data_IF_143648527010
#
_entry.id   IF_143648527010
#
_cell.length_a   1.000
_cell.length_b   1.000
_cell.length_c   1.000
_cell.angle_alpha   90.00
_cell.angle_beta   90.00
_cell.angle_gamma   90.00
#
_symmetry.space_group_name_H-M   'P 1'
#
loop_
_entity.id
_entity.type
_entity.pdbx_description
1 polymer ?
#
# COMPACT_ATOMS: atom_id res chain seq x y z
N UNK A 1 37.00 -29.16 14.06
CA UNK A 1 37.74 -28.20 14.73
C UNK A 1 39.31 -28.04 15.35
N UNK A 2 38.44 -28.69 16.96
CA UNK A 2 39.81 -28.73 17.84
C UNK A 2 41.32 -29.70 17.10
N UNK A 3 40.12 -31.16 16.79
CA UNK A 3 41.53 -31.76 16.05
C UNK A 3 42.30 -31.75 14.91
N UNK A 4 41.65 -30.59 14.26
CA UNK A 4 42.15 -29.70 13.20
C UNK A 4 43.23 -28.94 13.61
N UNK A 5 42.64 -28.44 14.90
CA UNK A 5 44.14 -27.63 15.27
C UNK A 5 45.26 -28.21 15.54
N UNK A 6 45.39 -29.52 16.12
CA UNK A 6 45.92 -30.11 16.97
C UNK A 6 46.93 -30.81 15.94
N UNK A 7 46.27 -31.45 14.82
CA UNK A 7 46.91 -32.09 13.43
C UNK A 7 47.60 -31.01 12.84
N UNK A 8 47.18 -29.75 12.63
CA UNK A 8 47.88 -29.20 11.58
C UNK A 8 48.39 -27.42 11.95
N UNK A 9 49.55 -26.75 11.89
CA UNK A 9 49.83 -25.90 12.40
C UNK A 9 49.42 -24.64 11.23
N UNK A 10 48.55 -24.60 10.27
CA UNK A 10 47.79 -23.82 9.53
C UNK A 10 47.10 -24.67 8.52
N UNK A 11 45.84 -23.73 7.94
CA UNK A 11 45.30 -22.72 8.98
C UNK A 11 44.46 -23.39 10.35
N UNK A 12 44.51 -21.86 11.09
CA UNK A 12 43.90 -22.58 12.52
C UNK A 12 42.62 -21.71 12.34
N UNK A 13 41.87 -22.65 12.54
CA UNK A 13 40.23 -22.07 12.99
C UNK A 13 40.00 -21.64 13.99
N UNK A 14 39.28 -20.91 14.06
CA UNK A 14 38.58 -19.95 15.72
C UNK A 14 36.68 -19.64 15.22
N UNK A 15 35.92 -20.29 16.56
CA UNK A 15 34.83 -20.02 16.44
C UNK A 15 34.28 -18.51 16.68
N UNK A 16 33.92 -17.94 15.91
CA UNK A 16 33.75 -16.09 15.47
C UNK A 16 32.11 -16.13 15.54
N UNK A 17 32.07 -14.91 15.73
CA UNK A 17 30.56 -14.11 15.12
C UNK A 17 30.86 -13.63 13.55
N UNK A 18 29.81 -12.74 13.32
CA UNK A 18 30.13 -12.40 12.37
C UNK A 18 30.73 -11.04 12.33
N UNK A 19 30.62 -10.46 13.66
CA UNK A 19 31.22 -8.92 14.13
C UNK A 19 33.02 -9.29 14.40
N UNK A 20 32.71 -10.23 15.02
CA UNK A 20 34.49 -10.70 14.92
C UNK A 20 35.25 -10.74 14.07
N UNK A 21 34.26 -11.27 12.75
CA UNK A 21 34.93 -11.38 11.33
C UNK A 21 34.74 -10.41 10.96
N UNK A 22 34.17 -9.61 10.50
CA UNK A 22 34.01 -8.13 10.03
C UNK A 22 35.01 -7.32 10.99
N UNK A 23 35.10 -7.49 11.71
CA UNK A 23 36.08 -6.19 13.09
C UNK A 23 37.23 -6.59 12.59
N UNK A 24 38.10 -8.14 12.73
CA UNK A 24 38.89 -8.42 12.16
C UNK A 24 39.12 -7.85 10.33
N UNK A 25 38.09 -8.24 9.91
CA UNK A 25 38.76 -7.97 8.05
C UNK A 25 38.88 -6.50 8.10
N UNK A 26 37.97 -5.61 8.80
CA UNK A 26 38.16 -3.54 8.73
C UNK A 26 39.40 -3.49 9.43
N UNK A 27 39.67 -3.98 10.64
CA UNK A 27 41.16 -3.50 10.96
C UNK A 27 42.39 -3.64 9.73
N UNK A 28 42.52 -4.97 9.42
CA UNK A 28 43.35 -5.45 8.48
C UNK A 28 43.45 -4.65 7.00
N UNK A 29 42.34 -4.67 6.27
CA UNK A 29 42.10 -4.09 5.21
C UNK A 29 41.16 -3.25 4.75
N UNK A 30 41.09 -2.50 6.10
CA UNK A 30 39.95 -1.30 5.23
C UNK A 30 40.28 -0.46 5.21
N UNK A 31 41.32 0.21 4.54
CA UNK A 31 42.10 1.35 4.14
C UNK A 31 42.08 0.63 2.65
N UNK A 32 42.13 -0.32 2.66
CA UNK A 32 42.65 -0.77 1.10
C UNK A 32 41.34 -1.52 0.26
N UNK A 33 40.07 -1.72 0.95
CA UNK A 33 38.66 -1.66 0.49
C UNK A 33 38.50 -1.08 -0.68
N UNK A 34 37.63 -1.26 -1.83
CA UNK A 34 37.13 -0.17 -2.73
C UNK A 34 35.86 0.20 -2.52
N UNK A 35 35.38 1.44 -2.42
CA UNK A 35 34.31 1.97 -2.16
C UNK A 35 33.41 2.47 -3.91
N UNK A 36 32.34 1.61 -3.49
CA UNK A 36 30.81 1.91 -4.55
C UNK A 36 30.04 2.77 -4.02
N UNK A 37 28.90 3.53 -5.17
CA UNK A 37 27.73 4.05 -4.86
C UNK A 37 26.94 3.92 -5.43
N UNK A 38 25.59 3.67 -5.01
CA UNK A 38 24.43 3.15 -5.45
C UNK A 38 23.72 1.95 -5.79
N UNK A 39 22.70 1.61 -6.28
CA UNK A 39 22.21 0.31 -6.01
C UNK A 39 22.69 -0.80 -6.71
N UNK A 40 22.82 -1.88 -5.47
CA UNK A 40 23.63 -3.31 -6.35
C UNK A 40 21.83 -3.75 -7.01
N UNK A 41 22.18 -3.98 -8.29
CA UNK A 41 20.58 -4.32 -9.30
C UNK A 41 21.30 -5.56 -9.45
N UNK A 42 21.51 -6.64 -8.94
CA UNK A 42 22.23 -8.51 -9.72
C UNK A 42 21.19 -8.40 -10.62
N UNK A 43 21.24 -9.36 -11.71
CA UNK A 43 20.39 -9.90 -12.75
C UNK A 43 19.69 -11.56 -11.96
N UNK A 44 20.13 -11.80 -10.51
CA UNK A 44 19.39 -13.01 -10.10
C UNK A 44 18.18 -12.25 -9.97
N UNK A 45 17.56 -11.50 -9.31
CA UNK A 45 16.52 -10.72 -9.23
C UNK A 45 15.18 -10.72 -10.41
N UNK A 46 15.76 -11.18 -11.20
CA UNK A 46 14.89 -11.10 -12.83
C UNK A 46 13.58 -11.91 -12.45
N UNK A 47 14.14 -13.05 -11.78
CA UNK A 47 12.65 -14.24 -11.62
C UNK A 47 11.52 -13.74 -11.09
N UNK A 48 11.87 -12.37 -10.33
CA UNK A 48 11.01 -11.63 -9.34
C UNK A 48 9.64 -11.59 -10.36
N UNK A 49 9.55 -11.75 -11.59
CA UNK A 49 8.29 -11.26 -12.65
C UNK A 49 7.54 -12.84 -12.46
N UNK A 50 7.70 -13.59 -11.99
CA UNK A 50 6.96 -14.71 -12.11
C UNK A 50 6.30 -14.80 -11.02
N UNK A 51 5.82 -13.71 -9.86
CA UNK A 51 5.31 -13.45 -9.03
C UNK A 51 4.45 -12.16 -8.97
N UNK A 52 4.39 -11.71 -10.19
CA UNK A 52 3.89 -10.21 -10.17
C UNK A 52 2.38 -9.73 -9.34
N UNK A 53 1.80 -11.14 -9.90
CA UNK A 53 -0.06 -10.82 -9.22
C UNK A 53 0.02 -10.43 -7.49
N UNK A 54 1.03 -11.26 -6.82
CA UNK A 54 0.98 -12.09 -5.53
C UNK A 54 1.77 -10.75 -5.14
N UNK A 55 2.93 -9.98 -5.65
CA UNK A 55 3.51 -8.43 -5.82
C UNK A 55 2.66 -7.69 -5.47
N UNK A 56 1.77 -7.69 -6.77
CA UNK A 56 0.88 -6.43 -6.61
C UNK A 56 0.18 -7.10 -5.41
N UNK A 57 -0.99 -8.00 -5.12
CA UNK A 57 -1.87 -8.12 -4.35
C UNK A 57 -0.88 -7.81 -2.66
N UNK A 58 0.57 -8.15 -2.59
CA UNK A 58 1.33 -7.64 -1.23
C UNK A 58 1.64 -6.03 -1.05
N UNK A 59 1.71 -5.41 -2.25
CA UNK A 59 1.47 -3.80 -2.15
C UNK A 59 0.48 -3.02 -1.49
N UNK A 60 -0.62 -4.04 -2.33
CA UNK A 60 -1.79 -3.47 -2.30
C UNK A 60 -2.77 -3.81 -0.61
N UNK A 61 -1.97 -4.78 0.01
CA UNK A 61 -2.50 -5.11 1.82
C UNK A 61 -1.55 -4.34 2.40
N UNK A 62 -0.16 -3.60 2.20
CA UNK A 62 0.29 -3.09 2.70
C UNK A 62 -0.09 -1.10 2.84
N UNK A 63 -0.37 -1.34 1.45
CA UNK A 63 -1.39 0.24 1.77
C UNK A 63 -2.11 0.07 2.28
N UNK A 64 -3.37 -0.71 2.50
CA UNK A 64 -4.57 -0.65 2.83
C UNK A 64 -4.31 -0.52 4.17
N UNK A 65 -3.66 -1.41 5.21
CA UNK A 65 -3.26 -1.60 6.46
C UNK A 65 -2.62 -0.13 6.70
N UNK A 66 -1.74 0.52 5.85
CA UNK A 66 -1.14 2.24 6.35
C UNK A 66 -2.72 2.91 6.35
N UNK A 67 -3.04 3.01 5.39
CA UNK A 67 -4.80 3.92 5.31
C UNK A 67 -5.33 3.52 6.31
N UNK A 68 -5.61 2.07 6.97
CA UNK A 68 -6.12 1.46 7.89
C UNK A 68 -6.02 2.03 9.23
N UNK A 69 -4.54 1.77 9.50
CA UNK A 69 -3.56 2.48 11.04
C UNK A 69 -4.54 4.14 10.95
N UNK A 70 -4.27 4.93 10.06
CA UNK A 70 -4.15 6.23 9.31
C UNK A 70 -5.58 6.34 9.90
N UNK A 71 -6.61 6.24 9.47
CA UNK A 71 -7.92 6.08 9.44
C UNK A 71 -8.57 5.83 11.00
N UNK A 72 -7.93 4.46 11.77
CA UNK A 72 -8.07 4.35 13.03
C UNK A 72 -7.77 5.47 13.69
N UNK A 73 -6.37 5.53 13.58
CA UNK A 73 -5.85 7.18 14.72
C UNK A 73 -6.89 8.33 14.32
N UNK A 74 -7.29 8.79 13.07
CA UNK A 74 -8.22 9.91 12.89
C UNK A 74 -9.51 9.68 13.32
N UNK A 75 -10.60 8.47 13.18
CA UNK A 75 -11.90 8.79 13.35
C UNK A 75 -11.86 7.86 14.63
N UNK A 76 -11.68 6.92 14.82
CA UNK A 76 -12.01 6.14 15.68
C UNK A 76 -10.95 5.31 16.59
N UNK A 77 -9.95 6.23 17.13
CA UNK A 77 -8.99 5.54 18.09
C UNK A 77 -8.87 3.65 18.70
N UNK A 78 -10.29 4.12 19.23
CA UNK A 78 -10.16 2.81 20.23
C UNK A 78 -10.80 1.57 19.52
N UNK A 79 -11.11 1.78 17.89
CA UNK A 79 -10.90 1.08 16.97
C UNK A 79 -9.66 -0.42 16.53
N UNK A 80 -8.81 0.80 16.68
CA UNK A 80 -7.43 -0.14 16.79
C UNK A 80 -7.43 -1.50 17.41
N UNK A 81 -6.73 -2.25 16.96
CA UNK A 81 -6.43 -3.65 17.22
C UNK A 81 -5.07 -4.21 17.20
N UNK A 82 -4.07 -3.87 17.90
CA UNK A 82 -2.18 -4.08 17.81
C UNK A 82 -2.37 -5.76 17.41
N UNK A 83 -2.92 -6.42 17.91
CA UNK A 83 -2.65 -8.09 17.71
C UNK A 83 -2.99 -8.25 16.32
N UNK A 84 -3.64 -7.67 15.83
CA UNK A 84 -4.50 -7.93 14.56
C UNK A 84 -4.10 -7.18 13.37
N UNK A 85 -3.26 -5.98 13.53
CA UNK A 85 -2.39 -5.29 12.62
C UNK A 85 -0.93 -6.11 12.50
N UNK A 86 -0.22 -5.73 13.68
CA UNK A 86 1.01 -7.13 13.65
C UNK A 86 0.98 -8.57 13.08
N UNK A 87 -0.18 -9.20 13.27
CA UNK A 87 -0.68 -9.91 12.24
C UNK A 87 -0.27 -10.34 11.25
N UNK A 88 -1.43 -9.30 10.53
CA UNK A 88 -1.51 -8.76 9.22
C UNK A 88 0.25 -8.09 8.71
N UNK A 89 0.58 -7.35 9.25
CA UNK A 89 2.02 -6.93 8.90
C UNK A 89 3.12 -8.12 8.79
N UNK A 90 2.69 -8.86 9.63
CA UNK A 90 3.42 -10.24 9.75
C UNK A 90 3.52 -11.06 8.24
N UNK A 91 2.44 -11.20 8.02
CA UNK A 91 2.00 -12.10 6.67
C UNK A 91 2.65 -11.06 5.33
N UNK A 92 2.36 -9.47 5.26
CA UNK A 92 3.07 -8.87 4.33
C UNK A 92 4.36 -9.13 4.26
N UNK A 93 5.33 -9.08 5.29
CA UNK A 93 6.91 -9.36 5.46
C UNK A 93 7.00 -10.61 5.25
N UNK A 94 6.25 -11.96 5.58
CA UNK A 94 6.40 -13.22 5.20
C UNK A 94 6.53 -13.70 3.87
N UNK A 95 5.47 -12.65 3.05
CA UNK A 95 5.93 -12.57 1.26
C UNK A 95 6.92 -12.22 0.82
N UNK A 96 7.75 -11.45 1.50
CA UNK A 96 8.20 -10.33 1.03
C UNK A 96 10.10 -11.27 1.81
N UNK A 97 9.99 -12.53 2.06
CA UNK A 97 11.12 -13.24 2.68
C UNK A 97 11.96 -13.71 1.17
N UNK A 98 12.81 -13.44 1.36
CA UNK A 98 13.79 -14.08 0.11
C UNK A 98 14.03 -15.58 0.24
N UNK A 99 13.37 -16.30 -0.58
CA UNK A 99 14.09 -17.86 -0.44
C UNK A 99 14.33 -18.23 -1.95
N UNK A 100 15.30 -19.45 -2.20
CA UNK A 100 15.92 -20.06 -3.22
C UNK A 100 14.71 -20.57 -4.10
N UNK A 101 14.95 -20.44 -5.43
CA UNK A 101 14.03 -21.16 -6.13
C UNK A 101 14.40 -22.49 -6.80
N UNK A 102 14.13 -23.03 -5.75
CA UNK A 102 14.63 -24.88 -5.70
C UNK A 102 13.63 -25.39 -5.89
N UNK A 103 13.69 -26.18 -6.88
CA UNK A 103 12.12 -27.36 -7.58
C UNK A 103 10.92 -27.84 -6.52
N UNK A 104 11.93 -27.81 -5.69
CA UNK A 104 10.23 -28.42 -4.33
C UNK A 104 9.42 -26.98 -4.32
N UNK A 105 9.55 -26.26 -5.36
CA UNK A 105 8.97 -24.91 -5.30
C UNK A 105 7.29 -24.80 -5.51
N UNK A 106 6.26 -25.64 -5.49
CA UNK A 106 5.00 -25.61 -5.56
C UNK A 106 4.79 -25.50 -4.02
N UNK A 107 4.83 -26.39 -3.20
CA UNK A 107 4.09 -26.52 -1.55
C UNK A 107 4.90 -25.78 -1.56
N UNK A 108 6.41 -25.28 -1.24
CA UNK A 108 6.33 -24.02 -0.96
C UNK A 108 5.96 -22.72 -1.12
N UNK A 109 5.88 -22.20 -2.40
CA UNK A 109 5.14 -21.28 -3.38
C UNK A 109 3.72 -21.36 -2.38
N UNK A 110 2.84 -22.48 -2.39
CA UNK A 110 1.67 -21.98 -2.16
C UNK A 110 1.68 -21.62 -0.69
N UNK A 111 2.41 -21.87 0.55
CA UNK A 111 2.49 -21.06 1.41
C UNK A 111 3.12 -19.98 1.78
N UNK A 112 3.59 -19.63 0.52
CA UNK A 112 4.45 -18.11 0.53
C UNK A 112 2.82 -17.31 0.55
N UNK A 113 2.36 -17.78 -0.92
CA UNK A 113 1.47 -17.31 -1.26
C UNK A 113 0.08 -16.99 -0.53
N UNK A 114 -0.26 -18.25 0.04
CA UNK A 114 -0.69 -17.82 1.58
C UNK A 114 -0.92 -16.86 2.49
N UNK A 115 0.04 -16.03 2.15
CA UNK A 115 1.15 -14.93 3.71
C UNK A 115 0.12 -13.98 2.82
N UNK A 116 0.28 -13.57 1.35
CA UNK A 116 -0.52 -12.63 0.83
C UNK A 116 -2.17 -12.35 0.51
N UNK A 117 -1.97 -13.47 0.83
CA UNK A 117 -3.93 -14.28 0.64
C UNK A 117 -4.47 -13.41 1.79
N UNK A 118 -4.18 -13.94 3.02
CA UNK A 118 -3.91 -13.94 4.18
C UNK A 118 -4.00 -12.11 4.69
N UNK A 119 -3.09 -11.52 4.31
CA UNK A 119 -2.62 -9.83 4.14
C UNK A 119 -3.49 -9.10 3.57
N UNK A 120 -4.04 -9.65 2.73
CA UNK A 120 -5.20 -8.70 1.60
C UNK A 120 -6.39 -8.76 2.84
N UNK A 121 -7.09 -9.80 2.75
CA UNK A 121 -8.15 -10.24 3.29
C UNK A 121 -8.13 -9.63 4.86
N UNK A 122 -7.44 -9.54 5.95
CA UNK A 122 -6.92 -9.48 6.97
C UNK A 122 -7.00 -7.60 6.94
N UNK A 123 -6.52 -7.12 5.78
CA UNK A 123 -6.42 -5.94 5.84
C UNK A 123 -7.82 -5.14 5.56
N UNK A 124 -8.27 -5.57 4.64
CA UNK A 124 -9.48 -5.05 3.95
C UNK A 124 -10.74 -5.31 5.27
N UNK A 125 -10.79 -6.42 6.16
CA UNK A 125 -11.46 -6.59 7.21
C UNK A 125 -10.84 -5.65 8.35
N UNK A 126 -9.90 -4.97 8.55
CA UNK A 126 -9.06 -4.63 9.62
C UNK A 126 -9.72 -2.47 8.75
N UNK A 127 -9.72 -1.94 7.64
CA UNK A 127 -10.03 -1.15 7.12
C UNK A 127 -11.53 -0.83 7.52
N UNK A 128 -12.44 -2.05 6.82
CA UNK A 128 -13.90 -2.01 7.16
C UNK A 128 -14.26 -1.80 8.63
N UNK A 129 -13.49 -2.63 9.31
CA UNK A 129 -14.38 -2.58 11.03
C UNK A 129 -13.83 -1.18 11.53
N UNK A 130 -12.72 -0.36 10.94
CA UNK A 130 -12.50 1.09 11.12
C UNK A 130 -13.19 1.94 10.51
N UNK A 131 -14.06 1.57 9.53
CA UNK A 131 -15.07 2.73 9.24
C UNK A 131 -16.20 2.17 9.17
N UNK A 132 -16.65 1.02 9.87
CA UNK A 132 -17.74 0.38 10.42
C UNK A 132 -17.85 1.33 11.75
N UNK A 133 -16.79 1.29 13.08
CA UNK A 133 -16.80 1.76 14.11
C UNK A 133 -16.91 3.24 13.85
N UNK A 134 -16.38 3.55 13.30
CA UNK A 134 -17.16 5.41 12.65
C UNK A 134 -18.24 5.71 12.59
N UNK A 135 -18.61 5.05 11.75
CA UNK A 135 -19.75 5.18 10.81
C UNK A 135 -21.47 4.84 11.71
N UNK A 136 -20.91 4.32 13.12
CA UNK A 136 -22.46 4.01 13.97
C UNK A 136 -23.24 4.99 14.96
N UNK A 137 -23.15 6.02 14.00
CA UNK A 137 -24.12 7.52 14.74
C UNK A 137 -24.06 9.01 13.88
N UNK A 138 -24.03 8.59 12.27
CA UNK A 138 -24.33 9.87 11.40
C UNK A 138 -25.26 9.68 10.65
N UNK A 139 -25.61 11.28 10.19
CA UNK A 139 -26.71 11.39 9.41
C UNK A 139 -26.33 10.55 7.78
N UNK A 140 -26.66 8.83 7.62
CA UNK A 140 -26.60 8.79 6.12
C UNK A 140 -27.12 8.88 5.06
N UNK A 141 -27.42 9.86 4.51
CA UNK A 141 -27.74 11.13 3.50
C UNK A 141 -26.65 11.76 2.96
N UNK A 142 -25.32 11.10 3.35
CA UNK A 142 -23.79 11.81 2.48
C UNK A 142 -22.95 11.22 2.37
N UNK A 143 -22.16 10.86 1.56
CA UNK A 143 -20.63 10.55 0.86
C UNK A 143 -19.72 10.77 1.59
N UNK A 144 -19.01 10.41 2.35
CA UNK A 144 -17.49 11.07 2.76
C UNK A 144 -16.18 10.67 2.29
N UNK A 145 -15.30 10.98 1.63
CA UNK A 145 -14.40 10.91 0.65
C UNK A 145 -13.28 11.50 1.84
N UNK A 146 -12.71 10.08 2.37
CA UNK A 146 -11.22 10.59 3.27
C UNK A 146 -9.84 10.03 2.62
N UNK A 147 -8.99 11.13 2.89
CA UNK A 147 -7.84 11.19 2.35
C UNK A 147 -6.67 10.74 3.90
N UNK A 148 -6.47 9.82 3.49
CA UNK A 148 -5.45 9.36 4.27
C UNK A 148 -3.73 9.14 4.73
N UNK A 149 -3.96 10.45 3.39
CA UNK A 149 -2.35 10.65 3.31
C UNK A 149 -1.74 11.94 3.44
N UNK A 150 -0.49 12.09 3.95
CA UNK A 150 0.01 13.00 3.97
C UNK A 150 0.16 14.78 3.22
N UNK A 151 -0.27 14.26 1.78
CA UNK A 151 -0.77 15.70 0.64
C UNK A 151 -1.93 15.55 -0.03
N UNK A 152 -2.44 16.56 -0.30
CA UNK A 152 -3.27 17.18 -1.11
C UNK A 152 -3.67 16.08 -1.79
N UNK A 153 -5.20 15.58 -2.38
CA UNK A 153 -5.02 15.24 -3.51
C UNK A 153 -6.73 15.06 -4.04
N UNK A 154 -6.40 14.53 -5.53
CA UNK A 154 -7.72 15.38 -5.98
C UNK A 154 -7.88 13.77 -7.02
N UNK A 155 -8.76 12.79 -6.65
CA UNK A 155 -9.21 11.55 -7.68
C UNK A 155 -10.47 11.50 -8.26
N UNK A 156 -10.61 10.89 -9.53
CA UNK A 156 -12.17 10.07 -9.63
C UNK A 156 -12.71 9.03 -8.57
N UNK A 157 -13.90 9.11 -7.84
CA UNK A 157 -14.31 8.29 -6.64
C UNK A 157 -15.16 7.68 -7.58
N UNK A 158 -15.49 6.53 -8.03
CA UNK A 158 -16.44 5.59 -8.25
C UNK A 158 -17.31 5.17 -7.36
N UNK A 159 -18.71 5.02 -7.32
CA UNK A 159 -19.26 4.62 -6.18
C UNK A 159 -20.11 3.31 -6.98
N UNK A 160 -20.77 2.29 -6.33
CA UNK A 160 -21.61 1.55 -6.85
C UNK A 160 -23.12 1.52 -6.66
N UNK A 161 -23.70 1.10 -7.75
CA UNK A 161 -24.95 1.61 -7.97
C UNK A 161 -25.92 1.75 -6.33
N UNK A 162 -25.31 0.45 -5.14
CA UNK A 162 -26.49 0.79 -4.51
C UNK A 162 -26.26 1.77 -3.74
N UNK A 163 -25.18 2.45 -3.23
CA UNK A 163 -24.53 3.61 -3.04
C UNK A 163 -25.24 4.95 -3.24
N UNK A 164 -25.72 4.93 -5.04
CA UNK A 164 -26.12 5.86 -6.08
C UNK A 164 -27.44 5.91 -6.26
N UNK A 165 -28.23 5.29 -5.83
CA UNK A 165 -29.28 5.33 -6.14
C UNK A 165 -30.24 6.31 -6.22
N UNK A 166 -29.70 7.52 -5.44
CA UNK A 166 -30.24 8.94 -5.32
C UNK A 166 -30.53 9.48 -6.61
N UNK A 167 -29.51 9.25 -7.62
CA UNK A 167 -29.63 9.92 -9.03
C UNK A 167 -28.18 9.92 -9.18
N UNK A 168 -27.67 10.75 -10.39
CA UNK A 168 -26.51 11.02 -10.55
C UNK A 168 -25.73 12.35 -10.69
N UNK A 169 -26.75 13.35 -10.20
CA UNK A 169 -25.91 14.71 -9.18
C UNK A 169 -25.06 14.20 -8.05
N UNK A 170 -24.21 14.87 -8.38
CA UNK A 170 -23.45 15.27 -6.90
C UNK A 170 -23.08 16.60 -6.58
N UNK A 171 -23.22 17.12 -5.06
CA UNK A 171 -22.78 18.50 -4.85
C UNK A 171 -21.87 17.86 -3.60
N UNK A 172 -21.11 19.01 -3.10
CA UNK A 172 -20.51 19.38 -1.94
C UNK A 172 -21.26 20.17 -1.06
N UNK A 173 -20.63 19.69 0.15
CA UNK A 173 -21.41 20.08 1.38
C UNK A 173 -21.54 21.97 1.49
N UNK A 174 -20.72 22.51 0.63
CA UNK A 174 -21.28 23.96 0.05
C UNK A 174 -22.59 24.18 -0.96
N UNK A 175 -22.77 22.95 -1.39
CA UNK A 175 -24.19 22.86 -2.46
C UNK A 175 -23.81 23.52 -3.99
N UNK A 176 -22.27 23.44 -4.16
CA UNK A 176 -21.48 23.49 -5.31
C UNK A 176 -21.67 21.89 -6.51
N UNK A 177 -22.63 21.70 -7.01
CA UNK A 177 -22.30 21.13 -8.48
C UNK A 177 -21.17 20.37 -8.55
N UNK A 178 -20.75 19.16 -8.00
CA UNK A 178 -19.34 18.80 -9.03
C UNK A 178 -19.87 18.03 -10.50
N UNK A 179 -18.87 18.03 -11.12
CA UNK A 179 -18.97 16.91 -12.37
C UNK A 179 -18.99 15.40 -12.09
N UNK A 180 -20.24 14.74 -12.52
CA UNK A 180 -20.58 13.72 -12.55
C UNK A 180 -21.01 12.61 -13.63
N UNK A 181 -20.83 11.38 -13.35
CA UNK A 181 -21.27 10.35 -14.70
C UNK A 181 -21.70 9.48 -14.35
N UNK A 182 -22.55 8.82 -14.39
CA UNK A 182 -23.14 7.46 -14.75
C UNK A 182 -22.48 6.56 -15.71
N UNK A 183 -22.01 5.32 -15.30
CA UNK A 183 -21.00 4.76 -16.68
C UNK A 183 -21.81 3.54 -16.87
N UNK A 184 -21.44 2.89 -18.05
CA UNK A 184 -22.62 1.67 -18.43
C UNK A 184 -22.61 0.66 -17.51
N UNK A 185 -21.77 0.07 -16.54
CA UNK A 185 -22.00 -0.65 -15.33
C UNK A 185 -22.67 -0.26 -14.38
N UNK A 186 -23.68 0.87 -14.11
CA UNK A 186 -24.44 1.04 -13.43
C UNK A 186 -23.82 2.14 -12.55
N UNK A 187 -22.43 2.44 -12.52
CA UNK A 187 -21.41 3.23 -11.30
C UNK A 187 -21.89 4.32 -11.51
N UNK A 188 -21.68 5.33 -10.38
CA UNK A 188 -21.41 6.40 -10.51
C UNK A 188 -20.03 6.99 -10.19
N UNK A 189 -19.39 7.79 -11.63
CA UNK A 189 -18.02 8.13 -11.37
C UNK A 189 -18.66 9.82 -10.90
N UNK A 190 -17.80 10.66 -9.89
CA UNK A 190 -17.81 11.92 -9.38
C UNK A 190 -16.22 12.24 -9.48
N UNK A 191 -15.45 13.50 -9.50
CA UNK A 191 -14.13 14.53 -9.07
C UNK A 191 -14.47 14.47 -7.51
N UNK A 192 -13.23 14.03 -6.79
CA UNK A 192 -13.24 14.86 -5.24
C UNK A 192 -12.00 15.33 -5.51
N UNK A 193 -12.29 17.14 -5.92
CA UNK A 193 -11.20 17.57 -5.96
C UNK A 193 -10.62 18.31 -4.37
N UNK A 194 -8.89 18.45 -4.50
CA UNK A 194 -8.53 18.87 -3.21
C UNK A 194 -9.19 18.62 -1.91
N UNK A 195 -8.79 17.43 -1.48
CA UNK A 195 -9.46 16.57 -0.73
C UNK A 195 -7.61 17.12 0.25
N UNK A 196 -8.51 17.70 1.42
CA UNK A 196 -6.67 17.95 2.68
C UNK A 196 -6.20 16.69 2.66
N UNK A 197 -5.44 16.92 3.20
CA UNK A 197 -3.97 15.87 3.84
C UNK A 197 -4.83 15.49 5.18
N UNK A 198 -4.92 13.72 5.58
CA UNK A 198 -5.60 13.85 6.60
C UNK A 198 -6.81 14.42 7.09
N UNK A 199 -7.44 14.22 5.95
CA UNK A 199 -8.93 15.33 5.93
C UNK A 199 -10.25 14.22 5.29
N UNK A 200 -11.09 15.35 5.30
CA UNK A 200 -12.00 14.57 4.50
C UNK A 200 -12.97 15.75 3.78
N UNK A 201 -13.89 15.20 2.67
CA UNK A 201 -14.79 16.01 1.80
C UNK A 201 -16.20 15.09 1.84
N UNK A 202 -17.27 16.01 2.07
CA UNK A 202 -18.79 15.36 2.26
C UNK A 202 -19.54 15.70 0.46
N UNK A 203 -20.10 14.85 0.09
CA UNK A 203 -20.85 14.66 -1.26
C UNK A 203 -22.53 14.52 -0.29
N UNK A 204 -23.23 14.74 -1.33
CA UNK A 204 -24.69 14.19 -1.61
C UNK A 204 -25.26 13.90 -3.16
N UNK A 205 -26.01 12.90 -2.60
CA UNK A 205 -26.68 12.52 -4.67
C UNK A 205 -27.52 12.85 -4.49
N UNK A 206 -28.57 13.05 -5.39
CA UNK A 206 -29.87 13.54 -5.81
C UNK A 206 -30.25 13.09 -7.15
N UNK A 207 -31.38 13.62 -7.47
CA UNK A 207 -32.21 13.33 -9.01
C UNK A 207 -32.35 14.61 -9.36
N UNK A 208 -31.40 15.39 -8.98
CA UNK A 208 -31.51 16.43 -9.91
C UNK A 208 -30.35 16.42 -11.45
N UNK A 209 -30.33 17.15 -11.99
CA UNK A 209 -29.27 17.19 -13.17
C UNK A 209 -28.15 17.04 -13.12
N UNK A 210 -27.24 15.94 -13.84
CA UNK A 210 -25.73 16.17 -13.46
C UNK A 210 -25.30 17.03 -13.75
N UNK A 211 -23.85 17.68 -13.35
CA UNK A 211 -23.03 18.67 -14.07
C UNK A 211 -22.26 17.66 -15.04
N UNK A 212 -21.95 17.98 -16.18
CA UNK A 212 -20.76 17.83 -17.08
C UNK A 212 -19.72 18.79 -17.21
N UNK A 213 -18.05 18.40 -16.86
CA UNK A 213 -17.17 18.93 -17.10
C UNK A 213 -17.51 20.18 -18.23
N UNK A 214 -17.60 21.39 -18.29
CA UNK A 214 -17.60 22.05 -19.24
C UNK A 214 -16.04 21.71 -19.98
N UNK A 215 -16.17 21.60 -21.24
CA UNK A 215 -14.91 21.57 -21.82
C UNK A 215 -13.95 22.93 -21.70
N UNK A 216 -12.76 21.96 -21.28
CA UNK A 216 -11.48 23.14 -21.07
C UNK A 216 -10.83 23.51 -22.32
N UNK A 217 -11.18 24.96 -22.43
CA UNK A 217 -10.12 25.24 -23.76
C UNK A 217 -9.39 25.34 -23.20
N UNK A 218 -8.21 24.39 -23.63
CA UNK A 218 -6.59 24.61 -23.63
C UNK A 218 -6.24 25.77 -24.77
N UNK A 219 -6.43 26.63 -23.99
CA UNK A 219 -5.42 28.05 -24.90
C UNK A 219 -4.41 27.50 -25.19
N UNK A 220 -3.90 26.57 -25.79
CA UNK A 220 -2.94 26.61 -26.51
C UNK A 220 -1.96 27.80 -26.78
N UNK A 221 -0.95 27.95 -26.42
CA UNK A 221 0.09 29.48 -26.80
C UNK A 221 0.40 29.25 -27.66
N UNK A 222 -0.38 29.54 -28.85
CA UNK A 222 0.34 29.95 -30.39
C UNK A 222 0.79 31.22 -30.34
N UNK A 223 1.82 31.07 -30.88
CA UNK A 223 2.97 32.17 -31.34
C UNK A 223 4.53 32.45 -31.15
N UNK A 224 5.10 31.38 -31.53
CA UNK A 224 6.38 32.28 -32.29
C UNK A 224 6.46 32.06 -33.50
N UNK A 225 6.47 32.48 -34.29
CA UNK A 225 6.93 32.78 -35.86
C UNK A 225 8.01 32.94 -35.79
#
# INVERSE_FOLDING_TARGET
MKAWNEEYEWPRFFISSASDAFSALEKRYGKDLPQFKGDLTPYWEDGAGSSALETGMNRGAADCLAQAEALAAMLSPGSYRPAAFREAWRNVLLYSEHDSENIFTKKQWDVKRSFVVNAQKQSESLLANILRAHGSGGDNAGIDVRNSTSWRRTELIVLPEGLSAAGDHVNNVRGVAVPSQRFSTGELGFLAEQVPTLGSARFHISAAKPEYPVARRQQCPHGIS
#
